data_IF_666186951283
#
_entry.id   IF_666186951283
#
_cell.length_a   1.000
_cell.length_b   1.000
_cell.length_c   1.000
_cell.angle_alpha   90.00
_cell.angle_beta   90.00
_cell.angle_gamma   90.00
#
_symmetry.space_group_name_H-M   'P 1'
#
loop_
_entity.id
_entity.type
_entity.pdbx_description
1 polymer ?
#
# COMPACT_ATOMS: atom_id res chain seq x y z
N UNK A 1 19.90 -29.13 -1.40
CA UNK A 1 19.06 -28.71 -0.62
C UNK A 1 17.66 -28.79 -1.19
N UNK A 2 16.50 -29.20 -0.77
CA UNK A 2 15.18 -29.39 -1.47
C UNK A 2 14.82 -27.62 -0.97
N UNK A 3 14.16 -27.02 -2.16
CA UNK A 3 13.10 -26.02 -2.12
C UNK A 3 11.96 -26.51 -1.56
N UNK A 4 11.11 -26.17 -0.43
CA UNK A 4 10.23 -26.10 -0.12
C UNK A 4 9.12 -25.43 -1.08
N UNK A 5 8.43 -26.27 -1.50
CA UNK A 5 7.48 -25.39 -2.65
C UNK A 5 6.41 -25.20 -1.23
N UNK A 6 5.77 -23.73 -1.33
CA UNK A 6 4.68 -23.24 -0.51
C UNK A 6 3.40 -23.72 -0.96
N UNK A 7 3.27 -24.93 -1.61
CA UNK A 7 2.27 -25.34 -2.36
C UNK A 7 0.87 -27.11 -1.23
N UNK A 8 1.96 -26.19 -0.56
CA UNK A 8 1.69 -27.75 0.80
C UNK A 8 0.88 -27.27 2.13
N UNK A 9 0.19 -25.97 2.23
CA UNK A 9 -0.21 -25.88 3.81
C UNK A 9 -1.47 -25.59 3.36
N UNK A 10 -3.04 -26.16 3.83
CA UNK A 10 -3.94 -26.47 3.68
C UNK A 10 -4.37 -25.57 3.80
N UNK A 11 -5.57 -25.02 2.70
CA UNK A 11 -6.20 -23.62 2.82
C UNK A 11 -6.99 -23.05 3.61
N UNK A 12 -7.76 -23.87 5.19
CA UNK A 12 -7.72 -23.84 6.30
C UNK A 12 -6.70 -23.10 7.19
N UNK A 13 -5.63 -24.05 7.11
CA UNK A 13 -4.90 -23.19 8.77
C UNK A 13 -4.27 -22.05 7.92
N UNK A 14 -4.23 -22.13 6.39
CA UNK A 14 -3.36 -20.56 6.16
C UNK A 14 -4.43 -19.37 6.40
N UNK A 15 -5.90 -19.69 6.15
CA UNK A 15 -6.52 -18.67 6.44
C UNK A 15 -6.66 -18.13 7.83
N UNK A 16 -6.43 -18.62 8.96
CA UNK A 16 -6.55 -18.42 10.02
C UNK A 16 -5.17 -17.56 10.43
N UNK A 17 -4.02 -17.51 9.94
CA UNK A 17 -3.13 -17.06 10.11
C UNK A 17 -2.73 -15.22 9.42
N UNK A 18 -3.10 -15.24 8.31
CA UNK A 18 -3.33 -14.57 7.49
C UNK A 18 -3.89 -12.64 8.34
N UNK A 19 -3.01 -12.15 7.54
CA UNK A 19 -3.97 -10.75 8.48
C UNK A 19 -5.59 -10.75 8.07
N UNK A 20 -5.17 -10.43 6.33
CA UNK A 20 -6.93 -10.53 5.74
C UNK A 20 -6.20 -11.72 4.15
N UNK A 21 -7.59 -11.88 3.70
CA UNK A 21 -7.53 -12.60 2.95
C UNK A 21 -8.70 -12.38 2.03
N UNK A 22 -8.32 -12.74 0.47
CA UNK A 22 -9.61 -12.89 -0.43
C UNK A 22 -10.11 -14.13 -1.33
N UNK A 23 -11.03 -14.38 -1.04
CA UNK A 23 -11.42 -15.80 -1.38
C UNK A 23 -12.10 -15.33 -2.71
N UNK A 24 -11.73 -15.98 -4.02
CA UNK A 24 -12.48 -15.79 -5.51
C UNK A 24 -13.22 -14.50 -5.63
N UNK A 25 -12.29 -13.44 -4.99
CA UNK A 25 -13.10 -12.18 -5.71
C UNK A 25 -13.62 -11.55 -7.02
N UNK A 26 -14.84 -11.04 -7.39
CA UNK A 26 -15.06 -10.48 -8.59
C UNK A 26 -15.33 -9.00 -8.57
N UNK A 27 -15.32 -8.16 -9.34
CA UNK A 27 -15.59 -6.76 -9.18
C UNK A 27 -15.47 -6.40 -10.21
N UNK A 28 -16.79 -5.57 -10.90
CA UNK A 28 -16.91 -4.79 -12.20
C UNK A 28 -17.30 -3.53 -11.93
N UNK A 29 -17.11 -2.45 -12.72
CA UNK A 29 -17.28 -0.79 -12.50
C UNK A 29 -18.67 -1.21 -13.50
N UNK A 30 -20.18 -0.74 -12.91
CA UNK A 30 -21.13 -0.06 -12.88
C UNK A 30 -20.85 0.88 -14.06
N UNK A 31 -21.09 1.00 -15.09
CA UNK A 31 -21.64 2.09 -16.46
C UNK A 31 -22.72 2.09 -17.09
N UNK A 32 -23.10 2.90 -17.87
CA UNK A 32 -23.93 3.30 -18.49
C UNK A 32 -24.15 2.11 -20.02
N UNK A 33 -24.69 1.26 -19.89
CA UNK A 33 -25.10 0.04 -20.82
C UNK A 33 -23.96 -1.31 -20.78
N UNK A 34 -23.01 -0.83 -19.96
CA UNK A 34 -21.91 -2.44 -19.79
C UNK A 34 -20.80 -2.39 -18.37
N UNK A 35 -20.89 -3.28 -18.09
CA UNK A 35 -20.18 -3.42 -17.09
C UNK A 35 -18.70 -4.13 -17.35
N UNK A 36 -17.91 -3.28 -16.94
CA UNK A 36 -16.34 -3.28 -17.03
C UNK A 36 -15.78 -4.20 -15.63
N UNK A 37 -15.38 -5.52 -15.91
CA UNK A 37 -14.84 -5.98 -14.88
C UNK A 37 -13.59 -5.66 -15.21
N UNK A 38 -12.87 -5.96 -13.97
CA UNK A 38 -11.51 -4.87 -13.13
C UNK A 38 -11.03 -6.35 -12.29
N UNK A 39 -11.79 -6.86 -11.71
CA UNK A 39 -11.29 -8.07 -10.75
C UNK A 39 -12.10 -9.33 -11.22
N UNK A 40 -11.02 -10.29 -11.42
CA UNK A 40 -11.71 -12.11 -12.12
C UNK A 40 -11.15 -13.10 -10.98
N UNK A 41 -11.94 -13.75 -10.00
CA UNK A 41 -11.55 -14.91 -9.72
C UNK A 41 -10.27 -14.25 -8.32
N UNK A 42 -9.94 -13.23 -8.22
CA UNK A 42 -9.10 -12.55 -7.42
C UNK A 42 -8.81 -13.56 -5.47
N UNK A 43 -7.50 -14.49 -5.62
CA UNK A 43 -7.30 -14.98 -4.39
C UNK A 43 -6.30 -14.83 -4.25
N UNK A 44 -5.87 -14.58 -3.10
CA UNK A 44 -5.25 -13.60 -2.05
C UNK A 44 -4.73 -13.82 -0.82
N UNK A 45 -3.57 -13.92 0.00
CA UNK A 45 -3.55 -13.66 1.49
C UNK A 45 -2.06 -13.18 1.39
N UNK A 46 -2.73 -12.15 2.83
CA UNK A 46 -1.58 -11.01 3.32
C UNK A 46 -1.21 -11.66 5.33
N UNK A 47 0.22 -12.07 5.32
CA UNK A 47 0.14 -12.87 6.35
C UNK A 47 1.76 -11.67 6.86
N UNK A 48 1.77 -11.93 8.41
CA UNK A 48 2.55 -11.40 9.16
C UNK A 48 4.04 -10.80 8.49
N UNK A 49 4.46 -9.42 8.50
CA UNK A 49 5.93 -9.41 8.31
C UNK A 49 5.86 -9.67 6.19
N UNK A 50 5.06 -10.23 5.27
CA UNK A 50 4.83 -10.29 4.27
C UNK A 50 5.53 -9.33 3.57
N UNK A 51 5.89 -9.01 2.21
CA UNK A 51 6.52 -7.90 1.85
C UNK A 51 6.07 -7.67 0.30
N UNK A 52 4.62 -7.14 -0.20
CA UNK A 52 4.37 -7.76 -1.58
C UNK A 52 4.77 -6.09 -2.08
N UNK A 53 4.99 -6.44 -3.85
CA UNK A 53 4.80 -5.63 -4.86
C UNK A 53 3.92 -5.97 -5.87
N UNK A 54 3.27 -4.82 -5.80
CA UNK A 54 2.20 -4.90 -7.23
C UNK A 54 2.25 -4.50 -8.34
N UNK A 55 3.26 -4.62 -9.05
CA UNK A 55 3.41 -4.05 -10.38
C UNK A 55 2.34 -4.04 -11.62
N UNK A 56 2.54 -2.90 -12.95
CA UNK A 56 2.00 -3.53 -13.57
C UNK A 56 1.09 -2.23 -14.08
N UNK A 57 0.48 -1.97 -15.33
CA UNK A 57 0.06 -0.69 -16.39
C UNK A 57 -0.84 0.23 -15.51
N UNK A 58 -0.76 1.54 -16.00
CA UNK A 58 -2.36 2.03 -15.06
C UNK A 58 -3.40 1.52 -15.99
N UNK A 59 -4.66 1.27 -14.92
CA UNK A 59 -5.90 0.77 -15.44
C UNK A 59 -6.02 -0.70 -15.41
N UNK A 60 -4.85 -1.54 -14.82
CA UNK A 60 -5.14 -3.06 -14.81
C UNK A 60 -5.93 -3.22 -12.95
N UNK A 61 -5.94 -2.52 -12.69
CA UNK A 61 -7.16 -2.67 -11.24
C UNK A 61 -6.58 -3.08 -9.92
N UNK A 62 -5.31 -2.46 -9.89
CA UNK A 62 -4.41 -2.68 -8.63
C UNK A 62 -5.02 -1.85 -7.31
N UNK A 63 -5.23 -0.11 -7.86
CA UNK A 63 -6.30 0.56 -6.91
C UNK A 63 -7.75 0.38 -6.55
N UNK A 64 -7.90 -0.63 -7.51
CA UNK A 64 -9.22 -1.44 -7.11
C UNK A 64 -9.25 -2.72 -6.50
N UNK A 65 -8.02 -3.37 -6.44
CA UNK A 65 -7.94 -4.26 -5.36
C UNK A 65 -8.12 -3.82 -4.07
N UNK A 66 -7.03 -2.46 -3.94
CA UNK A 66 -6.75 -1.96 -2.24
C UNK A 66 -8.29 -1.30 -1.99
N UNK A 67 -9.20 -0.65 -3.02
CA UNK A 67 -10.19 -0.75 -2.68
C UNK A 67 -11.19 -1.58 -2.08
N UNK A 68 -11.39 -3.08 -2.98
CA UNK A 68 -12.15 -4.05 -2.58
C UNK A 68 -11.26 -4.45 -0.96
N UNK A 69 -10.15 -4.40 -0.36
CA UNK A 69 -9.77 -4.59 0.39
C UNK A 69 -9.79 -3.94 1.90
N UNK A 70 -9.94 -2.85 1.56
CA UNK A 70 -10.61 -1.93 2.44
C UNK A 70 -12.08 -1.67 2.76
N UNK A 71 -12.99 -2.32 1.81
CA UNK A 71 -14.50 -2.08 1.68
C UNK A 71 -14.51 -0.84 1.02
N UNK A 72 -14.02 0.31 0.30
CA UNK A 72 -14.45 1.09 -0.49
C UNK A 72 -14.68 0.84 -1.42
N UNK A 73 -14.40 -0.18 -2.48
CA UNK A 73 -15.19 -0.86 -3.22
C UNK A 73 -15.76 -2.28 -2.72
N UNK A 74 -17.03 -2.50 -2.85
CA UNK A 74 -17.67 -4.03 -2.48
C UNK A 74 -17.79 -4.68 -3.71
N UNK A 75 -17.27 -6.01 -3.22
CA UNK A 75 -17.29 -7.58 -4.61
C UNK A 75 -18.50 -7.87 -5.10
N UNK A 76 -18.86 -8.04 -6.37
CA UNK A 76 -19.80 -8.58 -6.24
C UNK A 76 -20.39 -9.80 -5.84
N UNK A 77 -18.88 -10.72 -6.37
CA UNK A 77 -18.87 -12.30 -5.46
C UNK A 77 -17.19 -12.33 -4.96
N UNK A 78 -17.36 -13.38 -4.20
CA UNK A 78 -16.42 -13.78 -2.90
C UNK A 78 -16.01 -13.30 -1.84
N UNK A 79 -15.68 -13.84 -0.90
CA UNK A 79 -15.02 -13.43 0.43
C UNK A 79 -14.12 -12.43 0.69
N UNK A 80 -14.79 -11.56 1.73
CA UNK A 80 -12.79 -11.17 1.96
C UNK A 80 -12.82 -11.43 3.34
N UNK A 81 -11.81 -11.70 4.15
CA UNK A 81 -12.14 -12.71 5.70
C UNK A 81 -10.88 -11.22 6.10
N UNK A 82 -11.05 -11.29 7.54
CA UNK A 82 -9.93 -9.87 8.41
C UNK A 82 -9.25 -10.94 9.06
N UNK A 83 -8.06 -11.37 10.11
CA UNK A 83 -8.42 -12.59 11.30
C UNK A 83 -9.20 -13.98 10.68
N UNK A 84 -9.14 -14.16 9.86
CA UNK A 84 -9.95 -15.37 9.43
C UNK A 84 -11.96 -15.21 9.46
N UNK A 85 -12.20 -13.93 10.14
CA UNK A 85 -13.56 -13.58 10.13
C UNK A 85 -13.75 -12.88 8.56
N UNK A 86 -14.93 -13.32 8.20
CA UNK A 86 -15.44 -13.16 7.21
C UNK A 86 -16.25 -11.06 7.35
N UNK A 87 -15.73 -10.38 6.65
CA UNK A 87 -16.70 -9.39 6.27
C UNK A 87 -17.60 -9.00 5.77
N UNK A 88 -18.40 -8.91 6.29
CA UNK A 88 -20.07 -8.63 5.78
C UNK A 88 -20.34 -7.31 5.88
N UNK A 89 -20.33 -6.41 6.96
CA UNK A 89 -20.84 -4.98 7.15
C UNK A 89 -19.91 -4.31 7.30
N UNK A 90 -20.60 -2.62 7.08
CA UNK A 90 -19.60 -1.49 7.07
C UNK A 90 -18.57 -1.63 8.84
N UNK A 91 -19.05 -2.28 9.78
CA UNK A 91 -18.89 -2.16 11.08
C UNK A 91 -17.51 -3.24 11.08
N UNK A 92 -17.34 -4.23 10.04
CA UNK A 92 -16.49 -4.78 9.80
C UNK A 92 -15.30 -4.32 9.04
N UNK A 93 -15.61 -3.72 8.28
CA UNK A 93 -14.43 -3.08 7.70
C UNK A 93 -13.93 -1.89 8.08
N UNK A 94 -14.68 -0.93 8.96
CA UNK A 94 -14.11 -0.07 10.08
C UNK A 94 -13.41 -0.73 11.06
N UNK A 95 -13.51 -1.84 11.10
CA UNK A 95 -12.15 -2.48 12.35
C UNK A 95 -11.29 -2.66 11.17
N UNK A 96 -11.51 -3.08 9.90
CA UNK A 96 -10.36 -3.65 9.05
C UNK A 96 -8.98 -2.44 9.21
N UNK A 97 -9.84 -1.64 8.88
CA UNK A 97 -9.42 0.52 8.62
C UNK A 97 -8.63 1.00 9.83
N UNK A 98 -9.09 0.18 10.91
CA UNK A 98 -8.29 0.73 11.94
C UNK A 98 -7.04 -0.20 12.38
N UNK A 99 -6.72 -1.03 11.44
CA UNK A 99 -5.96 -2.29 12.20
C UNK A 99 -4.94 -1.89 10.61
N UNK A 100 -5.46 -2.12 9.42
CA UNK A 100 -5.16 -1.81 7.53
C UNK A 100 -4.52 -0.38 7.63
N UNK A 101 -3.59 0.34 7.09
CA UNK A 101 -3.47 1.55 7.15
C UNK A 101 -3.23 1.51 5.34
N UNK A 102 -3.86 2.82 4.82
CA UNK A 102 -3.86 2.96 3.47
C UNK A 102 -3.23 3.96 3.15
N UNK A 103 -2.43 4.23 2.34
CA UNK A 103 -1.69 5.26 2.13
C UNK A 103 -2.12 5.81 0.39
N UNK A 104 -2.53 6.82 0.22
CA UNK A 104 -2.88 7.14 -0.90
C UNK A 104 -2.38 7.68 -1.83
N UNK A 105 -2.90 7.14 -3.36
CA UNK A 105 -1.68 7.98 -4.37
C UNK A 105 -1.35 9.48 -4.36
N UNK A 106 -2.34 10.19 -4.01
CA UNK A 106 -2.27 11.48 -4.04
C UNK A 106 -2.07 12.40 -2.52
N UNK A 107 -1.32 12.14 -1.78
CA UNK A 107 -1.20 13.12 -0.75
C UNK A 107 -1.81 14.03 0.05
N UNK A 108 -2.64 15.00 -1.00
CA UNK A 108 -3.84 16.05 -1.25
C UNK A 108 -5.06 15.11 -0.38
N UNK A 109 -5.42 14.31 -0.81
CA UNK A 109 -6.70 13.62 -0.49
C UNK A 109 -6.50 12.79 0.98
N UNK A 110 -5.44 13.04 1.53
CA UNK A 110 -4.92 12.70 3.35
C UNK A 110 -4.58 13.72 3.91
N UNK A 111 -4.46 14.89 3.74
CA UNK A 111 -4.11 16.03 4.51
C UNK A 111 -5.08 16.30 4.76
N UNK A 112 -5.66 16.70 6.36
CA UNK A 112 -6.87 17.70 5.74
C UNK A 112 -6.43 18.79 6.95
N UNK A 113 -5.87 18.59 7.64
CA UNK A 113 -5.39 19.94 8.86
C UNK A 113 -5.33 20.64 8.50
N UNK A 114 -4.55 21.71 9.01
CA UNK A 114 -4.23 22.78 9.20
C UNK A 114 -2.66 22.96 9.26
N UNK A 115 -2.08 21.99 10.31
CA UNK A 115 -1.04 21.48 10.60
C UNK A 115 -0.15 20.48 10.82
N UNK A 116 0.71 19.84 10.48
CA UNK A 116 1.07 18.85 9.93
C UNK A 116 0.82 17.45 11.39
N UNK A 117 1.00 18.23 12.74
CA UNK A 117 0.81 17.68 14.33
C UNK A 117 -0.76 16.98 13.67
N UNK A 118 -1.44 17.57 13.65
CA UNK A 118 -2.83 17.74 13.91
C UNK A 118 -3.53 16.50 12.68
N UNK A 119 -3.05 16.46 11.75
CA UNK A 119 -2.98 15.48 10.88
C UNK A 119 -2.49 14.13 11.25
N UNK A 120 -1.06 13.93 11.88
CA UNK A 120 -0.53 13.25 12.29
C UNK A 120 -1.26 12.09 13.68
N UNK A 121 -1.83 13.16 14.57
CA UNK A 121 -2.54 12.96 15.83
C UNK A 121 -3.97 12.69 15.29
N UNK A 122 -4.63 12.58 13.84
CA UNK A 122 -6.10 12.45 13.86
C UNK A 122 -6.33 10.97 13.62
N UNK A 123 -5.47 9.98 13.80
CA UNK A 123 -5.74 8.77 12.95
C UNK A 123 -5.55 8.22 14.10
N UNK A 124 -4.23 8.44 15.47
CA UNK A 124 -4.20 8.04 16.66
C UNK A 124 -5.61 8.08 17.72
N UNK A 125 -6.13 9.91 17.40
CA UNK A 125 -7.47 10.17 17.87
C UNK A 125 -8.71 9.30 17.37
N UNK A 126 -8.79 9.16 16.69
CA UNK A 126 -9.70 8.14 16.13
C UNK A 126 -9.94 6.79 16.53
N UNK A 127 -8.66 6.20 16.94
CA UNK A 127 -8.42 4.84 17.46
C UNK A 127 -8.75 5.11 19.28
N UNK A 128 -9.28 6.41 19.86
CA UNK A 128 -9.65 6.20 20.79
C UNK A 128 -8.66 6.89 22.12
N UNK A 129 -7.72 7.28 21.24
CA UNK A 129 -6.39 7.47 22.34
C UNK A 129 -6.94 9.10 22.68
N UNK A 130 -6.47 9.28 23.92
CA UNK A 130 -6.54 10.93 24.53
C UNK A 130 -6.01 11.65 23.95
N UNK A 131 -6.57 12.87 23.93
CA UNK A 131 -5.40 14.00 22.98
C UNK A 131 -4.43 13.95 23.39
N UNK A 132 -3.45 14.56 24.44
CA UNK A 132 -2.46 13.89 24.74
C UNK A 132 -1.00 12.77 24.31
N UNK A 133 -1.60 11.81 24.52
CA UNK A 133 -1.58 10.96 24.12
C UNK A 133 -1.37 10.49 22.31
N UNK A 134 -2.35 11.19 21.81
CA UNK A 134 -2.30 11.13 20.23
C UNK A 134 -1.26 12.03 19.88
N UNK A 135 -1.29 13.37 20.19
CA UNK A 135 -0.12 14.24 20.42
C UNK A 135 1.16 13.54 21.07
N UNK A 136 1.24 12.87 22.13
CA UNK A 136 2.63 12.13 21.90
C UNK A 136 3.30 11.19 20.78
N UNK A 137 1.81 10.07 20.31
CA UNK A 137 2.03 9.66 19.08
C UNK A 137 2.50 10.12 18.11
N UNK A 138 1.71 10.99 17.65
CA UNK A 138 2.51 11.63 16.52
C UNK A 138 3.60 12.39 16.26
N UNK A 139 4.40 13.20 17.77
CA UNK A 139 5.48 13.67 18.36
C UNK A 139 6.76 12.00 17.57
N UNK A 140 6.28 10.96 18.23
CA UNK A 140 7.34 10.20 18.46
C UNK A 140 6.84 9.39 16.77
N UNK A 141 6.25 9.58 16.10
CA UNK A 141 6.51 9.05 14.22
C UNK A 141 6.84 9.79 13.66
N UNK A 142 6.94 11.37 13.76
CA UNK A 142 7.56 12.17 13.40
C UNK A 142 8.97 12.31 13.06
N UNK A 143 9.22 12.17 14.68
CA UNK A 143 10.77 12.25 14.94
C UNK A 143 11.11 10.66 14.16
N UNK A 144 10.93 9.53 14.25
CA UNK A 144 11.24 8.07 13.93
C UNK A 144 11.13 8.49 12.10
N UNK A 145 10.64 9.35 11.49
CA UNK A 145 10.35 9.19 10.22
C UNK A 145 11.50 10.51 9.82
N UNK A 146 12.20 11.03 10.75
CA UNK A 146 13.37 12.07 10.72
C UNK A 146 12.88 13.65 10.48
N UNK A 147 11.26 13.95 10.64
CA UNK A 147 10.32 14.62 10.43
C UNK A 147 10.37 15.55 11.72
N UNK A 148 11.43 15.57 12.54
CA UNK A 148 11.43 16.43 13.63
C UNK A 148 11.31 17.89 12.93
N UNK A 149 10.69 18.64 14.02
CA UNK A 149 10.30 20.26 13.62
C UNK A 149 9.50 20.44 12.57
N UNK A 150 8.81 19.71 11.99
CA UNK A 150 7.78 19.68 10.94
C UNK A 150 5.94 20.10 11.71
N UNK A 151 6.08 19.74 12.73
CA UNK A 151 4.86 19.64 14.00
C UNK A 151 4.17 20.77 13.52
N UNK A 152 5.00 21.95 13.40
CA UNK A 152 3.39 23.53 13.27
C UNK A 152 3.53 23.88 11.97
N UNK A 153 4.05 23.24 10.89
CA UNK A 153 4.51 23.42 9.65
C UNK A 153 2.79 23.00 8.89
N UNK A 154 2.34 24.56 8.16
CA UNK A 154 1.27 23.93 7.25
C UNK A 154 1.76 23.05 6.43
N UNK A 155 0.54 22.08 6.39
CA UNK A 155 0.39 21.06 5.01
C UNK A 155 0.27 21.18 4.20
N UNK A 156 -0.26 22.91 3.23
CA UNK A 156 -0.85 23.28 2.11
C UNK A 156 0.75 23.74 1.80
N UNK A 157 2.01 23.99 2.70
CA UNK A 157 2.86 24.96 2.19
C UNK A 157 4.49 23.77 1.78
N UNK A 158 3.58 22.41 2.18
CA UNK A 158 4.93 21.73 2.27
C UNK A 158 5.02 21.40 0.37
N UNK A 159 6.30 20.75 0.63
CA UNK A 159 6.64 20.80 -0.82
C UNK A 159 5.85 19.16 -1.09
N UNK A 160 5.81 18.24 -2.70
CA UNK A 160 5.55 17.01 -2.81
C UNK A 160 5.65 15.90 -2.26
N UNK A 161 7.34 15.89 -1.94
CA UNK A 161 7.96 15.01 -0.96
C UNK A 161 7.81 14.84 0.53
N UNK A 162 7.35 16.25 0.97
CA UNK A 162 7.31 16.42 1.97
C UNK A 162 5.49 15.76 2.48
N UNK A 163 4.43 16.03 1.63
CA UNK A 163 3.40 16.13 1.70
C UNK A 163 3.45 14.45 1.68
N UNK A 164 4.10 13.61 0.93
CA UNK A 164 4.34 12.20 0.93
C UNK A 164 4.58 11.66 2.02
N UNK A 165 5.76 11.92 2.74
CA UNK A 165 6.25 11.64 4.06
C UNK A 165 5.15 11.90 5.27
N UNK A 166 4.66 13.01 5.18
CA UNK A 166 3.53 13.20 6.14
C UNK A 166 2.78 12.23 6.11
N UNK A 167 1.61 12.33 4.80
CA UNK A 167 1.20 10.90 4.79
C UNK A 167 1.38 9.46 5.16
N UNK A 168 2.71 8.88 4.93
CA UNK A 168 3.02 7.86 5.52
C UNK A 168 3.30 7.80 7.11
N UNK A 169 3.07 9.24 7.41
CA UNK A 169 3.46 9.21 9.36
C UNK A 169 1.99 9.29 9.96
N UNK A 170 0.89 9.61 8.70
CA UNK A 170 -0.14 9.62 9.28
C UNK A 170 -0.74 8.37 9.52
N UNK A 171 -0.34 7.47 8.75
CA UNK A 171 -0.86 6.21 8.62
C UNK A 171 -0.19 5.57 9.63
N UNK A 172 1.36 5.42 9.56
CA UNK A 172 1.86 5.05 10.91
C UNK A 172 2.05 5.33 12.33
N UNK A 173 1.28 6.40 12.55
CA UNK A 173 1.10 6.88 14.11
C UNK A 173 -0.26 6.16 14.38
N UNK A 174 -0.91 5.37 13.66
CA UNK A 174 -1.77 4.49 14.01
C UNK A 174 -1.15 3.14 14.36
N UNK A 175 -0.40 2.76 14.11
CA UNK A 175 0.63 1.37 14.21
C UNK A 175 -0.28 0.03 13.59
N UNK A 176 -0.14 0.13 12.45
CA UNK A 176 -1.54 -0.41 11.65
C UNK A 176 -0.74 -2.24 11.44
N UNK A 177 -0.92 -3.21 11.21
CA UNK A 177 -1.01 -4.51 11.20
C UNK A 177 -0.62 -4.50 9.69
N UNK A 178 -0.92 -3.64 8.83
CA UNK A 178 -0.47 -3.87 7.61
C UNK A 178 -0.37 -2.55 6.90
N UNK A 179 0.32 -2.42 5.57
CA UNK A 179 0.19 -1.06 4.92
C UNK A 179 -0.45 -1.23 3.54
N UNK A 180 -1.17 -0.47 2.69
CA UNK A 180 -1.65 -0.49 1.61
C UNK A 180 -1.21 0.57 1.36
N UNK A 181 0.09 0.20 0.12
CA UNK A 181 0.53 1.67 -0.36
C UNK A 181 0.57 1.95 -2.13
N UNK A 182 0.04 3.06 -2.02
CA UNK A 182 -0.29 3.01 -3.90
C UNK A 182 0.28 4.29 -4.27
N UNK A 183 1.21 3.92 -5.07
CA UNK A 183 2.22 4.40 -6.03
C UNK A 183 2.91 5.53 -4.79
N UNK A 184 3.62 5.31 -3.74
CA UNK A 184 3.92 6.08 -2.96
C UNK A 184 5.29 7.05 -3.10
N UNK A 185 5.74 6.49 -4.22
CA UNK A 185 6.94 7.51 -4.73
C UNK A 185 6.94 7.83 -5.92
N UNK A 186 5.49 8.29 -6.34
CA UNK A 186 5.23 9.01 -7.85
C UNK A 186 5.63 10.10 -7.63
N UNK A 187 6.12 11.02 -8.69
CA UNK A 187 6.10 12.24 -8.69
C UNK A 187 7.18 12.95 -7.77
N UNK A 188 8.26 12.29 -6.98
CA UNK A 188 9.60 12.34 -6.11
C UNK A 188 10.84 12.44 -6.51
N UNK A 189 11.35 13.31 -6.16
CA UNK A 189 12.72 13.63 -6.01
C UNK A 189 13.69 12.14 -6.07
N UNK A 190 14.75 12.09 -6.25
CA UNK A 190 15.61 11.50 -5.76
C UNK A 190 15.95 10.82 -4.48
N UNK A 191 15.86 12.46 -3.79
CA UNK A 191 16.45 12.44 -2.23
C UNK A 191 15.09 11.96 -1.55
N UNK A 192 13.51 12.50 -1.86
CA UNK A 192 12.34 12.02 -1.43
C UNK A 192 12.24 10.42 -1.36
N UNK A 193 12.38 10.61 -2.50
CA UNK A 193 12.35 8.58 -3.20
C UNK A 193 13.02 7.81 -2.00
N UNK A 194 14.07 8.30 -1.88
CA UNK A 194 15.54 7.34 -1.04
C UNK A 194 14.97 7.42 0.38
N UNK A 195 14.40 8.30 0.83
CA UNK A 195 13.74 8.32 2.23
C UNK A 195 12.20 7.32 2.68
N UNK A 196 11.85 7.46 1.38
CA UNK A 196 10.70 6.37 1.80
C UNK A 196 11.35 5.20 1.68
N UNK A 197 12.61 4.79 0.73
CA UNK A 197 13.08 3.70 0.25
C UNK A 197 13.63 3.08 1.77
N UNK A 198 14.38 4.01 2.43
CA UNK A 198 14.93 3.90 3.68
C UNK A 198 14.01 3.31 4.82
N UNK A 199 12.80 4.39 4.94
CA UNK A 199 11.35 4.38 5.93
C UNK A 199 11.26 2.85 5.66
N UNK A 200 10.64 2.27 4.76
CA UNK A 200 9.93 1.12 4.19
C UNK A 200 10.85 -0.47 4.70
N UNK A 201 12.19 0.01 4.33
CA UNK A 201 13.13 -1.09 4.41
C UNK A 201 13.05 -1.59 5.97
N UNK A 202 13.13 -0.40 6.63
CA UNK A 202 13.11 -0.47 8.58
C UNK A 202 11.91 -1.03 8.91
N UNK A 203 11.31 -0.92 8.00
CA UNK A 203 10.10 -1.80 9.03
C UNK A 203 9.78 -2.95 8.73
N UNK A 204 9.36 -4.00 10.08
CA UNK A 204 8.76 -4.98 9.54
C UNK A 204 7.04 -5.08 9.21
N UNK A 205 6.32 -4.13 9.40
CA UNK A 205 5.24 -4.49 9.33
C UNK A 205 4.95 -4.51 7.76
N UNK A 206 3.38 -5.87 7.70
CA UNK A 206 3.27 -6.67 6.78
C UNK A 206 2.61 -5.26 5.45
N UNK A 207 3.10 -5.48 4.12
CA UNK A 207 2.77 -4.66 3.22
C UNK A 207 2.24 -5.33 1.76
N UNK A 208 1.34 -4.48 0.88
CA UNK A 208 1.39 -4.32 0.07
C UNK A 208 1.69 -3.09 -0.75
N UNK A 209 2.24 -2.86 -1.77
CA UNK A 209 3.32 -1.74 -2.41
C UNK A 209 2.62 -1.68 -4.05
N UNK A 210 1.63 -1.32 -4.51
CA UNK A 210 1.83 -0.33 -6.14
C UNK A 210 2.50 0.42 -6.27
N UNK A 211 3.30 -0.20 -7.30
CA UNK A 211 4.28 0.77 -8.02
C UNK A 211 4.59 0.38 -9.07
N UNK A 212 4.88 1.47 -10.39
CA UNK A 212 5.21 1.43 -11.86
C UNK A 212 6.49 1.23 -11.55
N UNK A 213 7.53 1.64 -10.75
CA UNK A 213 8.57 2.07 -10.71
C UNK A 213 9.43 0.67 -9.95
N UNK A 214 10.01 -0.38 -11.00
CA UNK A 214 10.16 -1.56 -10.40
C UNK A 214 11.84 -1.59 -9.59
N UNK A 215 12.69 -0.22 -9.54
CA UNK A 215 13.71 -0.71 -8.78
C UNK A 215 13.03 -0.27 -7.58
N UNK A 216 11.90 0.58 -7.28
CA UNK A 216 11.93 0.86 -6.13
C UNK A 216 11.18 -0.10 -5.40
N UNK A 217 10.37 -1.39 -5.89
CA UNK A 217 9.74 -2.36 -5.64
C UNK A 217 10.50 -3.57 -5.35
N UNK A 218 11.61 -3.59 -6.29
CA UNK A 218 12.93 -4.82 -5.75
C UNK A 218 13.98 -4.42 -4.55
N UNK A 219 13.76 -2.60 -4.08
CA UNK A 219 14.44 -2.64 -2.80
C UNK A 219 13.79 -2.49 -1.53
N UNK A 220 11.92 -2.86 -2.04
CA UNK A 220 11.13 -2.49 -0.81
C UNK A 220 10.21 -3.99 -0.49
N UNK A 221 10.18 -4.64 -1.48
CA UNK A 221 9.31 -5.86 -1.58
C UNK A 221 10.13 -7.14 -1.95
N UNK A 222 9.66 -9.01 -1.18
CA UNK A 222 10.38 -9.70 -1.48
C UNK A 222 9.27 -10.61 -2.38
N UNK A 223 8.32 -10.33 -2.49
CA UNK A 223 7.50 -11.19 -3.67
C UNK A 223 6.41 -9.80 -4.54
N UNK A 224 6.22 -10.80 -5.90
CA UNK A 224 5.78 -9.87 -7.02
C UNK A 224 4.65 -10.63 -7.31
N UNK A 225 3.89 -9.28 -7.64
CA UNK A 225 2.30 -9.70 -8.15
C UNK A 225 1.99 -8.63 -9.06
N UNK A 226 0.91 -9.19 -10.06
CA UNK A 226 0.66 -8.18 -10.91
C UNK A 226 -0.64 -8.85 -10.95
N UNK A 227 -1.74 -7.53 -12.32
CA UNK A 227 -3.11 -8.18 -12.31
C UNK A 227 -2.86 -7.84 -13.73
N UNK A 228 -2.87 -9.42 -14.51
CA UNK A 228 -3.52 -9.53 -16.35
C UNK A 228 -4.88 -10.04 -16.41
N UNK A 229 -5.65 -9.58 -17.07
CA UNK A 229 -6.92 -9.74 -17.46
C UNK A 229 -7.77 -10.08 -16.13
N UNK A 230 -7.23 -9.17 -15.25
CA UNK A 230 -8.39 -9.33 -13.61
C UNK A 230 -8.00 -10.16 -12.84
N UNK A 231 -7.14 -10.73 -13.54
CA UNK A 231 -6.48 -12.26 -12.50
C UNK A 231 -5.27 -11.59 -11.44
N UNK A 232 -5.06 -11.64 -10.32
CA UNK A 232 -3.76 -11.97 -9.90
C UNK A 232 -2.81 -12.94 -9.75
N UNK A 233 -1.86 -12.61 -10.77
CA UNK A 233 -0.22 -13.17 -10.83
C UNK A 233 0.39 -12.90 -10.61
N UNK A 234 1.47 -14.20 -9.97
CA UNK A 234 2.63 -14.06 -10.02
C UNK A 234 3.72 -13.25 -10.77
N UNK A 235 4.54 -12.73 -10.67
CA UNK A 235 6.00 -12.53 -11.01
C UNK A 235 6.90 -12.65 -10.92
N UNK A 236 8.51 -13.32 -11.65
CA UNK A 236 9.44 -13.10 -11.44
C UNK A 236 10.46 -12.07 -11.60
N UNK A 237 11.14 -11.65 -10.92
CA UNK A 237 12.24 -10.26 -11.53
C UNK A 237 13.12 -10.54 -12.90
N UNK A 238 12.77 -11.77 -13.36
CA UNK A 238 13.43 -11.52 -14.60
C UNK A 238 13.09 -11.23 -15.92
N UNK A 239 11.82 -10.11 -15.56
CA UNK A 239 11.91 -9.46 -16.86
C UNK A 239 12.61 -8.15 -16.93
N UNK A 240 13.44 -8.28 -17.49
CA UNK A 240 14.43 -7.76 -18.04
C UNK A 240 13.84 -6.66 -18.97
N UNK A 241 13.82 -5.26 -18.42
CA UNK A 241 12.52 -4.21 -19.50
C UNK A 241 14.23 -3.67 -19.93
N UNK A 242 13.99 -3.42 -21.34
CA UNK A 242 15.22 -2.65 -21.77
C UNK A 242 14.78 -0.90 -21.45
N UNK A 243 15.70 -0.72 -20.27
CA UNK A 243 14.60 1.04 -20.26
C UNK A 243 15.88 1.93 -21.47
N UNK A 244 14.93 2.26 -22.69
CA UNK A 244 15.78 3.58 -23.47
C UNK A 244 15.80 4.47 -22.47
N UNK A 245 17.10 4.84 -21.85
CA UNK A 245 17.28 6.42 -21.39
C UNK A 245 18.04 6.97 -22.84
N UNK A 246 17.14 8.31 -22.87
CA UNK A 246 17.27 9.42 -24.11
C UNK A 246 18.15 9.97 -22.99
N UNK A 247 19.75 10.38 -23.27
CA UNK A 247 20.31 11.14 -22.90
C UNK A 247 20.38 12.23 -24.14
N UNK A 248 20.52 13.64 -23.55
CA UNK A 248 20.54 14.82 -24.24
C UNK A 248 21.72 15.28 -25.25
N UNK A 249 22.64 14.42 -25.23
CA UNK A 249 24.15 14.52 -26.21
C UNK A 249 24.90 13.16 -26.33
N UNK A 250 24.20 12.71 -27.83
CA UNK A 250 24.65 11.38 -28.44
C UNK A 250 24.18 10.52 -29.09
N UNK A 251 23.76 9.45 -29.83
CA UNK A 251 22.94 8.23 -30.30
C UNK A 251 24.51 7.58 -30.38
N UNK A 252 24.81 7.10 -29.52
CA UNK A 252 26.20 5.98 -29.28
C UNK A 252 25.13 5.02 -28.36
N UNK A 253 24.70 3.61 -28.95
CA UNK A 253 24.92 2.50 -28.43
C UNK A 253 25.93 2.08 -26.92
N UNK A 254 25.57 1.88 -25.49
CA UNK A 254 26.17 1.60 -24.68
C UNK A 254 25.90 0.29 -24.56
N UNK A 255 26.74 -1.18 -24.38
CA UNK A 255 26.38 -1.95 -23.97
C UNK A 255 26.63 -2.43 -22.60
N UNK A 256 25.66 -2.61 -21.47
CA UNK A 256 26.35 -3.47 -20.29
C UNK A 256 25.53 -4.85 -20.29
#
# INVERSE_FOLDING_TARGET
MKEACMSDIPLSDACESAIFSLEQVHFAYAREGEARTVLRDVNFSLFPMQKVGLYGPNGSGKTTFFRCITGLARPQQGLIRFHGHILSSEKDFRELRCKVGFVLQHAEDQLFFPTVLEDVAFGPLNLGLTPDKARQRALETLEHLGLAGFEQRLTHRLSGGEKKLISLATVLAMRPEALLLDEPTNGLDNDARQRIIDILSGLSTARITISHDWDFLAQTSAEYLTILDGRLTSCAPSFAHAHMHAHPLGNEPHEH
#
